data_IF_240476167517
#
_entry.id   IF_240476167517
#
_cell.length_a   1.000
_cell.length_b   1.000
_cell.length_c   1.000
_cell.angle_alpha   90.00
_cell.angle_beta   90.00
_cell.angle_gamma   90.00
#
_symmetry.space_group_name_H-M   'P 1'
#
loop_
_entity.id
_entity.type
_entity.pdbx_description
1 polymer ?
#
# COMPACT_ATOMS: atom_id res chain seq x y z
N UNK A 1 -34.64 -25.25 11.89
CA UNK A 1 -33.80 -25.65 11.26
C UNK A 1 -32.70 -25.65 11.98
N UNK A 2 -32.52 -25.27 12.75
CA UNK A 2 -30.70 -25.26 13.48
C UNK A 2 -31.07 -26.24 14.61
N UNK A 3 -31.95 -26.20 15.52
CA UNK A 3 -32.19 -26.90 16.99
C UNK A 3 -32.69 -28.30 16.53
N UNK A 4 -33.20 -28.73 15.22
CA UNK A 4 -32.73 -30.06 15.19
C UNK A 4 -31.66 -31.01 14.83
N UNK A 5 -30.66 -30.02 14.43
CA UNK A 5 -29.10 -30.90 14.38
C UNK A 5 -28.23 -30.98 15.40
N UNK A 6 -28.75 -30.22 16.54
CA UNK A 6 -27.56 -30.26 17.96
C UNK A 6 -27.36 -31.30 18.70
N UNK A 7 -28.24 -32.07 19.03
CA UNK A 7 -27.83 -33.30 18.67
C UNK A 7 -26.76 -34.12 18.43
N UNK A 8 -26.19 -33.94 17.52
CA UNK A 8 -25.81 -34.47 16.34
C UNK A 8 -24.02 -34.03 16.83
N UNK A 9 -23.91 -32.90 17.35
CA UNK A 9 -23.09 -31.93 17.40
C UNK A 9 -22.16 -31.79 18.21
N UNK A 10 -23.19 -32.52 19.75
CA UNK A 10 -22.78 -32.90 21.06
C UNK A 10 -22.24 -33.68 21.18
N UNK A 11 -23.24 -34.93 20.98
CA UNK A 11 -21.83 -36.45 20.33
C UNK A 11 -20.66 -36.68 19.61
N UNK A 12 -20.36 -35.90 18.90
CA UNK A 12 -19.34 -35.46 18.23
C UNK A 12 -18.34 -35.02 18.81
N UNK A 13 -18.18 -34.06 20.13
CA UNK A 13 -17.31 -33.67 21.06
C UNK A 13 -17.34 -33.83 22.50
N UNK A 14 -17.97 -35.09 22.77
CA UNK A 14 -17.77 -36.29 23.76
C UNK A 14 -18.30 -35.55 25.24
N UNK A 15 -19.07 -34.44 25.12
CA UNK A 15 -19.76 -33.73 26.14
C UNK A 15 -20.49 -34.55 27.04
N UNK A 16 -20.11 -34.99 27.88
CA UNK A 16 -21.38 -35.38 29.01
C UNK A 16 -22.54 -35.24 28.68
N UNK A 17 -23.76 -36.52 29.33
CA UNK A 17 -24.80 -36.15 29.38
C UNK A 17 -25.59 -35.13 30.25
N UNK A 18 -24.79 -34.41 31.12
CA UNK A 18 -25.40 -33.17 32.28
C UNK A 18 -25.18 -31.73 31.43
N UNK A 19 -23.92 -31.82 30.63
CA UNK A 19 -23.82 -30.56 29.40
C UNK A 19 -24.31 -30.98 28.52
N UNK A 20 -24.64 -31.28 27.74
CA UNK A 20 -25.63 -31.88 26.70
C UNK A 20 -27.33 -31.48 27.05
N UNK A 21 -27.75 -31.71 28.14
CA UNK A 21 -28.68 -31.21 28.96
C UNK A 21 -28.72 -30.06 28.76
N UNK A 22 -27.51 -29.41 29.61
CA UNK A 22 -27.46 -28.07 29.87
C UNK A 22 -27.62 -26.54 28.58
N UNK A 23 -27.04 -27.47 27.59
CA UNK A 23 -26.71 -26.69 25.84
C UNK A 23 -28.11 -26.97 25.60
N UNK A 24 -28.95 -27.83 25.74
CA UNK A 24 -30.07 -28.17 24.85
C UNK A 24 -31.00 -27.33 25.60
N UNK A 25 -31.23 -27.19 26.96
CA UNK A 25 -32.24 -26.37 27.69
C UNK A 25 -31.57 -25.00 27.60
N UNK A 26 -30.41 -24.57 27.03
CA UNK A 26 -29.67 -23.02 27.29
C UNK A 26 -30.48 -22.88 26.03
N UNK A 27 -29.97 -23.21 24.96
CA UNK A 27 -30.16 -23.42 23.49
C UNK A 27 -31.87 -23.00 23.23
N UNK A 28 -32.89 -23.85 24.08
CA UNK A 28 -34.71 -24.05 23.85
C UNK A 28 -34.88 -22.49 24.46
N UNK A 29 -33.91 -22.27 25.70
CA UNK A 29 -34.61 -20.91 25.95
C UNK A 29 -34.20 -19.80 25.13
N UNK A 30 -35.23 -18.83 25.73
CA UNK A 30 -34.66 -17.32 24.51
C UNK A 30 -33.45 -16.59 25.27
N UNK A 31 -32.43 -17.39 26.18
CA UNK A 31 -31.56 -16.91 26.79
C UNK A 31 -30.34 -16.60 25.64
N UNK A 32 -29.98 -17.52 24.57
CA UNK A 32 -28.60 -17.83 23.69
C UNK A 32 -29.62 -16.60 22.33
N UNK A 33 -30.18 -16.46 22.30
CA UNK A 33 -30.71 -15.18 20.75
C UNK A 33 -30.62 -13.76 21.97
N UNK A 34 -31.05 -13.65 23.08
CA UNK A 34 -30.68 -12.63 23.67
C UNK A 34 -29.78 -11.86 23.90
N UNK A 35 -28.93 -13.05 24.07
CA UNK A 35 -27.24 -12.85 24.51
C UNK A 35 -26.57 -12.52 23.33
N UNK A 36 -26.93 -13.21 21.84
CA UNK A 36 -26.57 -12.70 20.57
C UNK A 36 -26.74 -11.20 20.36
N UNK A 37 -28.00 -11.06 20.43
CA UNK A 37 -28.32 -9.84 19.96
C UNK A 37 -27.87 -8.37 21.32
N UNK A 38 -27.45 -8.77 22.47
CA UNK A 38 -27.09 -8.03 23.46
C UNK A 38 -25.15 -8.11 22.81
N UNK A 39 -24.64 -8.77 22.55
CA UNK A 39 -23.29 -8.88 22.38
C UNK A 39 -23.41 -8.01 20.97
N UNK A 40 -24.26 -8.03 19.75
CA UNK A 40 -24.29 -7.76 18.94
C UNK A 40 -24.29 -6.03 18.97
N UNK A 41 -25.65 -5.79 19.87
CA UNK A 41 -25.79 -4.43 20.21
C UNK A 41 -24.52 -3.48 20.64
N UNK A 42 -23.70 -4.30 21.82
CA UNK A 42 -22.74 -3.46 22.05
C UNK A 42 -21.66 -3.43 21.29
N UNK A 43 -21.27 -4.24 19.87
CA UNK A 43 -20.24 -4.19 19.09
C UNK A 43 -20.70 -3.41 18.23
N UNK A 44 -21.78 -3.08 18.24
CA UNK A 44 -22.67 -1.60 17.26
C UNK A 44 -21.91 -0.07 18.03
N UNK A 45 -22.43 -0.45 19.03
CA UNK A 45 -22.16 1.04 20.22
C UNK A 45 -20.43 0.97 20.08
N UNK A 46 -19.63 0.09 20.24
CA UNK A 46 -18.23 0.08 20.34
C UNK A 46 -18.05 0.38 19.15
N UNK A 47 -18.29 0.09 18.10
CA UNK A 47 -18.12 0.33 16.59
C UNK A 47 -18.24 1.99 16.37
N UNK A 48 -19.50 2.33 16.74
CA UNK A 48 -19.81 3.56 16.56
C UNK A 48 -18.89 4.57 17.11
N UNK A 49 -18.67 4.40 18.47
CA UNK A 49 -17.96 5.40 19.04
C UNK A 49 -16.73 5.33 18.91
N UNK A 50 -16.13 4.20 18.14
CA UNK A 50 -14.91 3.92 17.61
C UNK A 50 -14.32 4.71 16.44
N UNK A 51 -15.46 4.64 15.34
CA UNK A 51 -15.74 5.37 14.21
C UNK A 51 -15.66 7.11 14.50
N UNK A 52 -16.45 7.85 15.45
CA UNK A 52 -16.99 9.29 16.50
C UNK A 52 -15.44 9.39 16.43
N UNK A 53 -14.79 8.65 17.78
CA UNK A 53 -13.31 8.99 18.24
C UNK A 53 -12.14 8.97 17.19
N UNK A 54 -12.69 8.49 16.09
CA UNK A 54 -11.67 8.13 15.11
C UNK A 54 -11.82 9.71 14.30
N UNK A 55 -13.29 10.17 13.65
CA UNK A 55 -13.49 11.52 13.54
C UNK A 55 -12.88 12.22 13.96
N UNK A 56 -13.10 12.68 15.27
CA UNK A 56 -12.95 13.36 16.30
C UNK A 56 -11.43 13.90 16.65
N UNK A 57 -10.30 12.47 16.45
CA UNK A 57 -9.35 12.52 16.54
C UNK A 57 -8.11 12.86 15.31
N UNK A 58 -9.31 12.27 14.17
CA UNK A 58 -8.24 13.05 12.55
C UNK A 58 -8.91 13.63 12.17
N UNK A 59 -10.02 14.67 12.56
CA UNK A 59 -10.67 15.44 12.02
C UNK A 59 -9.96 16.78 12.07
N UNK A 60 -10.73 17.87 11.09
CA UNK A 60 -10.04 19.49 11.43
C UNK A 60 -8.81 19.32 10.52
N UNK A 61 -8.31 18.74 9.49
CA UNK A 61 -7.16 19.26 9.20
C UNK A 61 -6.85 20.80 8.53
N UNK A 62 -6.03 21.59 8.95
CA UNK A 62 -5.80 22.72 8.69
C UNK A 62 -4.26 22.60 7.69
N UNK A 63 -3.98 22.76 7.09
CA UNK A 63 -2.41 23.11 6.23
C UNK A 63 -2.80 24.82 6.18
N UNK A 64 -1.41 25.19 6.69
CA UNK A 64 -0.78 26.81 6.46
C UNK A 64 0.31 26.97 6.45
N UNK A 65 1.06 27.71 5.65
CA UNK A 65 1.90 28.03 4.97
C UNK A 65 1.97 29.61 6.27
N UNK A 66 3.40 29.84 7.08
CA UNK A 66 4.11 30.84 7.54
C UNK A 66 5.73 31.28 7.16
N UNK A 67 5.61 31.67 6.26
CA UNK A 67 6.73 31.93 5.61
C UNK A 67 7.52 31.08 5.06
N UNK A 68 8.75 30.25 5.92
CA UNK A 68 9.74 29.32 5.27
C UNK A 68 9.03 28.11 6.03
N UNK A 69 7.84 27.93 6.72
CA UNK A 69 7.20 26.76 7.29
C UNK A 69 5.89 26.48 6.98
N UNK A 70 5.86 24.79 6.82
CA UNK A 70 4.62 24.42 6.96
C UNK A 70 4.19 24.11 8.37
N UNK A 71 3.22 24.29 8.71
CA UNK A 71 2.06 24.00 9.70
C UNK A 71 0.80 23.28 9.22
N UNK A 72 1.14 21.98 9.92
CA UNK A 72 -0.66 21.17 9.93
C UNK A 72 -0.98 20.92 11.11
N UNK A 73 -2.14 21.07 11.17
CA UNK A 73 -3.10 21.08 12.36
C UNK A 73 -3.99 19.87 12.54
N UNK A 74 -3.94 19.14 13.24
CA UNK A 74 -5.05 18.05 13.08
C UNK A 74 -5.77 18.03 14.76
N UNK A 75 -7.09 17.69 14.88
CA UNK A 75 -7.88 17.01 15.77
C UNK A 75 -8.94 18.00 16.31
N UNK A 76 -9.78 17.57 16.68
CA UNK A 76 -11.13 18.96 16.17
C UNK A 76 -11.06 19.01 18.08
N UNK A 77 -10.70 17.65 18.83
CA UNK A 77 -10.47 18.02 20.58
C UNK A 77 -8.92 17.82 20.77
N UNK A 78 -8.28 17.77 20.25
CA UNK A 78 -6.57 17.64 20.93
C UNK A 78 -6.16 17.87 20.00
N UNK A 79 -6.05 19.05 19.58
CA UNK A 79 -5.15 19.45 18.50
C UNK A 79 -3.90 19.82 18.72
N UNK A 80 -3.28 18.90 17.47
CA UNK A 80 -2.00 18.45 17.63
C UNK A 80 -1.52 19.51 16.00
N UNK A 81 -0.40 20.19 16.63
CA UNK A 81 0.66 21.13 15.53
C UNK A 81 1.66 20.64 15.08
N UNK A 82 1.97 20.15 14.03
CA UNK A 82 3.11 19.49 13.54
C UNK A 82 3.90 20.55 12.33
N UNK A 83 4.62 21.42 12.47
CA UNK A 83 5.56 22.30 11.67
C UNK A 83 6.75 21.89 11.42
N UNK A 84 6.89 21.44 9.48
CA UNK A 84 8.14 21.85 9.02
C UNK A 84 8.41 22.89 8.36
N UNK A 85 9.70 22.66 8.49
CA UNK A 85 10.84 23.84 7.64
C UNK A 85 10.44 23.37 6.12
N UNK A 86 10.46 24.26 4.61
CA UNK A 86 10.11 24.12 3.86
C UNK A 86 11.62 23.45 3.13
N UNK A 87 12.33 23.65 3.25
CA UNK A 87 14.16 23.46 3.45
C UNK A 87 14.03 22.31 3.54
N UNK A 88 13.63 21.09 4.35
CA UNK A 88 13.48 19.93 5.08
C UNK A 88 12.40 19.05 4.30
N UNK A 89 11.79 20.00 3.49
CA UNK A 89 10.71 19.52 2.43
C UNK A 89 11.87 18.01 1.17
N UNK A 90 11.92 17.32 1.05
CA UNK A 90 12.40 16.64 0.45
C UNK A 90 11.55 15.96 -1.06
N UNK A 91 10.76 15.83 -0.77
CA UNK A 91 9.57 15.26 -1.78
C UNK A 91 8.33 15.30 -1.55
N UNK A 92 7.16 15.55 -2.05
CA UNK A 92 5.75 15.26 -2.65
C UNK A 92 5.36 13.93 -3.10
N UNK A 93 4.29 13.31 -2.21
CA UNK A 93 4.00 12.18 -2.35
C UNK A 93 2.26 12.72 -2.09
N UNK A 94 1.20 11.86 -3.27
CA UNK A 94 0.70 11.80 -3.51
C UNK A 94 -0.21 10.38 -3.95
N UNK A 95 -0.36 9.78 -2.56
CA UNK A 95 -1.29 8.63 -2.62
C UNK A 95 -2.64 8.19 -2.47
N UNK A 96 -3.06 7.68 -3.68
CA UNK A 96 -4.21 7.00 -4.21
C UNK A 96 -4.81 6.02 -4.06
N UNK A 97 -5.02 5.48 -2.28
CA UNK A 97 -5.26 4.00 -2.54
C UNK A 97 -6.21 3.50 -3.14
N UNK A 98 -6.80 2.05 -3.05
CA UNK A 98 -7.44 1.89 -4.00
C UNK A 98 -9.15 2.28 -3.74
N UNK A 99 -9.19 2.28 -2.65
CA UNK A 99 -10.80 3.08 -2.37
C UNK A 99 -10.33 4.70 -2.79
N UNK A 100 -9.66 5.64 -2.15
CA UNK A 100 -9.53 6.79 -2.63
C UNK A 100 -9.84 6.75 -3.94
N UNK A 101 -8.87 5.85 -4.96
CA UNK A 101 -8.84 6.16 -6.16
C UNK A 101 -10.39 6.67 -6.89
N UNK A 102 -11.15 5.02 -6.13
CA UNK A 102 -12.50 5.01 -6.95
C UNK A 102 -13.29 6.03 -6.60
N UNK A 103 -13.51 6.45 -5.53
CA UNK A 103 -13.82 7.61 -4.92
C UNK A 103 -13.01 9.36 -5.22
N UNK A 104 -12.00 9.12 -6.28
CA UNK A 104 -11.61 10.08 -7.22
C UNK A 104 -11.01 11.18 -5.85
N UNK A 105 -10.35 10.41 -4.79
CA UNK A 105 -9.96 11.47 -4.27
C UNK A 105 -8.12 10.99 -3.54
N UNK A 106 -7.50 12.00 -2.97
CA UNK A 106 -5.73 11.60 -2.40
C UNK A 106 -5.42 11.58 -1.39
N UNK A 107 -4.29 11.20 -0.71
CA UNK A 107 -3.30 11.74 0.37
C UNK A 107 -2.54 12.61 -0.02
N UNK A 108 -2.31 13.74 0.05
CA UNK A 108 -0.98 14.70 0.00
C UNK A 108 0.00 14.45 1.38
N UNK A 109 1.24 14.06 1.10
CA UNK A 109 1.92 13.71 1.97
C UNK A 109 3.48 14.73 1.79
N UNK A 110 4.02 14.73 2.65
CA UNK A 110 5.47 15.73 2.19
C UNK A 110 6.50 14.42 2.73
N UNK A 111 6.96 14.20 1.94
CA UNK A 111 8.54 13.50 2.81
C UNK A 111 9.88 14.47 3.34
N UNK A 112 9.67 14.05 4.34
CA UNK A 112 10.99 15.55 5.23
C UNK A 112 11.94 14.76 5.52
N UNK A 113 13.22 15.06 5.85
CA UNK A 113 14.53 15.05 6.59
C UNK A 113 13.30 14.22 8.28
N UNK A 114 13.44 13.49 8.95
CA UNK A 114 12.76 12.77 9.84
C UNK A 114 14.56 12.33 11.18
N UNK A 115 14.19 13.32 12.37
CA UNK A 115 15.60 12.91 12.90
C UNK A 115 15.60 12.23 14.19
N UNK A 116 14.67 11.36 13.72
CA UNK A 116 14.46 9.87 14.45
C UNK A 116 15.38 8.93 14.39
N UNK A 117 15.44 8.12 15.71
CA UNK A 117 16.48 6.92 15.56
C UNK A 117 16.01 6.23 15.01
N UNK A 118 16.71 5.24 14.59
CA UNK A 118 16.44 4.03 13.58
C UNK A 118 15.65 2.73 14.84
N UNK A 119 15.86 3.15 16.16
CA UNK A 119 15.34 2.13 17.28
C UNK A 119 13.47 2.88 17.46
N UNK A 120 13.83 4.27 17.72
CA UNK A 120 12.07 4.86 17.59
C UNK A 120 11.30 4.90 16.39
N UNK A 121 12.24 4.47 15.21
CA UNK A 121 11.07 4.26 14.14
C UNK A 121 10.25 2.60 14.48
N UNK A 122 10.86 1.40 14.60
CA UNK A 122 10.49 0.30 15.30
C UNK A 122 9.14 0.25 16.20
N UNK A 123 9.46 1.06 17.52
CA UNK A 123 8.84 1.28 18.67
C UNK A 123 7.27 2.30 17.84
N UNK A 124 7.38 3.28 17.03
CA UNK A 124 6.41 4.09 16.46
C UNK A 124 6.32 3.95 14.53
N UNK A 125 5.59 2.46 15.09
CA UNK A 125 5.32 1.53 13.81
C UNK A 125 4.23 2.30 13.28
N UNK A 126 3.35 3.20 13.45
CA UNK A 126 2.36 3.84 13.60
C UNK A 126 2.92 5.75 12.88
N UNK A 127 4.35 6.20 12.98
CA UNK A 127 4.60 7.12 12.57
C UNK A 127 4.84 7.49 11.23
N UNK A 128 3.78 7.67 10.07
CA UNK A 128 4.58 7.61 8.88
C UNK A 128 5.96 8.64 8.63
N UNK A 129 6.81 8.54 8.06
CA UNK A 129 7.94 8.84 7.33
C UNK A 129 7.19 10.55 6.82
N UNK A 130 7.42 11.43 7.35
CA UNK A 130 7.06 12.51 6.73
C UNK A 130 5.28 12.93 6.86
N UNK A 131 5.39 14.40 6.44
CA UNK A 131 4.32 15.49 7.47
C UNK A 131 2.74 14.99 6.76
N UNK A 132 1.67 14.34 6.99
CA UNK A 132 0.55 14.20 6.08
C UNK A 132 0.02 15.46 5.99
N UNK A 133 0.16 16.55 4.61
CA UNK A 133 -0.56 17.51 4.82
C UNK A 133 -2.06 17.56 4.97
N UNK A 134 -2.17 16.45 4.06
CA UNK A 134 -4.29 16.08 4.13
C UNK A 134 -4.34 15.03 3.71
N UNK A 135 -5.31 13.93 4.44
CA UNK A 135 -5.76 12.52 4.08
C UNK A 135 -6.57 12.71 2.95
N UNK A 136 -7.41 13.47 2.75
CA UNK A 136 -8.48 13.25 1.94
C UNK A 136 -8.83 14.13 1.37
N UNK A 137 -8.02 14.69 -0.06
CA UNK A 137 -7.89 15.46 -1.04
C UNK A 137 -8.52 15.11 -2.25
N UNK A 138 -9.33 15.97 -3.05
CA UNK A 138 -9.84 15.57 -4.36
C UNK A 138 -8.80 16.23 -4.96
N UNK A 139 -8.52 14.86 -6.32
CA UNK A 139 -7.85 15.44 -7.39
C UNK A 139 -7.65 16.59 -8.10
N UNK A 140 -8.87 17.46 -8.06
CA UNK A 140 -8.60 18.64 -8.93
C UNK A 140 -8.21 19.89 -7.83
N UNK A 141 -8.20 19.64 -6.59
CA UNK A 141 -7.70 20.31 -5.95
C UNK A 141 -6.35 20.34 -5.48
N UNK A 142 -5.88 18.95 -5.80
CA UNK A 142 -4.01 18.94 -5.62
C UNK A 142 -3.09 20.12 -6.01
N UNK A 143 -3.53 20.44 -7.16
CA UNK A 143 -2.71 21.67 -7.88
C UNK A 143 -2.84 23.21 -6.85
N UNK A 144 -4.46 23.17 -6.84
CA UNK A 144 -4.70 24.63 -6.26
C UNK A 144 -3.85 24.67 -4.53
N UNK A 145 -3.43 23.28 -3.76
CA UNK A 145 -2.93 23.19 -2.36
C UNK A 145 -1.63 23.21 -2.66
N UNK A 146 -0.99 22.91 -3.40
CA UNK A 146 0.47 22.70 -4.04
C UNK A 146 0.87 23.94 -4.06
N UNK A 147 0.12 25.14 -5.17
CA UNK A 147 0.80 26.03 -5.48
C UNK A 147 0.43 26.95 -4.19
N UNK A 148 -0.38 26.86 -3.33
CA UNK A 148 -0.32 28.02 -2.31
C UNK A 148 0.86 27.04 -1.22
N UNK A 149 0.71 26.31 -0.69
CA UNK A 149 1.28 25.76 0.35
C UNK A 149 3.11 25.37 0.08
N UNK A 150 3.42 25.14 -1.17
CA UNK A 150 4.68 24.52 -1.88
C UNK A 150 4.86 24.80 -3.49
N UNK A 151 4.77 26.70 -3.66
CA UNK A 151 4.91 27.16 -5.15
C UNK A 151 6.24 26.94 -5.74
N UNK A 152 7.59 26.14 -4.61
CA UNK A 152 8.62 25.55 -5.63
C UNK A 152 8.35 24.56 -6.06
N UNK A 153 7.00 23.74 -6.12
CA UNK A 153 6.91 22.44 -6.71
C UNK A 153 5.80 22.70 -7.96
N UNK A 154 5.53 23.64 -8.16
CA UNK A 154 4.77 24.26 -9.27
C UNK A 154 5.51 23.59 -10.48
N UNK A 155 6.65 23.82 -10.90
CA UNK A 155 7.85 23.72 -11.89
C UNK A 155 7.17 22.07 -12.28
N UNK A 156 6.68 21.08 -11.43
CA UNK A 156 6.31 20.00 -11.40
C UNK A 156 6.02 19.65 -13.05
N UNK A 157 6.70 18.40 -13.74
CA UNK A 157 5.85 18.23 -14.81
C UNK A 157 3.99 17.54 -14.83
N UNK A 158 3.63 18.73 -15.86
CA UNK A 158 2.25 18.01 -15.65
C UNK A 158 2.17 16.73 -16.56
N UNK A 159 0.83 16.31 -16.19
CA UNK A 159 -0.06 14.98 -16.69
C UNK A 159 0.21 14.77 -17.97
N UNK A 160 0.09 15.50 -18.87
CA UNK A 160 0.64 15.56 -20.49
C UNK A 160 1.58 15.08 -20.87
N UNK A 161 2.91 15.45 -19.85
CA UNK A 161 4.23 15.16 -20.22
C UNK A 161 4.77 13.45 -19.77
N UNK A 162 3.81 13.07 -18.80
CA UNK A 162 4.33 11.63 -18.17
C UNK A 162 4.79 10.49 -19.78
N UNK A 163 5.80 10.17 -19.12
CA UNK A 163 5.77 8.79 -20.50
C UNK A 163 5.68 7.36 -19.80
N UNK A 164 4.88 6.96 -20.71
CA UNK A 164 4.46 5.18 -19.97
C UNK A 164 6.18 4.05 -20.15
N UNK A 165 5.77 3.27 -20.15
CA UNK A 165 6.89 2.34 -19.91
C UNK A 165 6.79 1.13 -21.47
N UNK A 166 7.68 0.64 -21.58
CA UNK A 166 7.88 0.42 -22.62
C UNK A 166 6.85 -1.07 -22.87
N UNK A 167 6.38 -1.75 -23.34
CA UNK A 167 5.49 -3.05 -23.89
C UNK A 167 6.44 -3.95 -23.01
N UNK A 168 7.57 -4.59 -23.07
CA UNK A 168 8.17 -5.34 -22.72
C UNK A 168 8.66 -5.19 -21.04
N UNK A 169 8.37 -4.04 -20.54
CA UNK A 169 8.04 -4.01 -19.11
C UNK A 169 6.38 -4.91 -18.58
N UNK A 170 5.54 -4.83 -19.34
CA UNK A 170 4.33 -5.64 -19.29
C UNK A 170 4.73 -6.89 -19.00
N UNK A 171 4.97 -7.40 -20.24
CA UNK A 171 5.64 -8.92 -19.95
C UNK A 171 6.01 -9.42 -18.85
N UNK A 172 7.07 -8.75 -18.47
CA UNK A 172 8.27 -8.63 -17.02
C UNK A 172 7.47 -8.78 -16.04
N UNK A 173 6.36 -7.60 -15.86
CA UNK A 173 5.61 -7.58 -15.12
C UNK A 173 4.75 -8.63 -14.34
N UNK A 174 3.77 -8.85 -15.73
CA UNK A 174 3.13 -10.56 -15.59
C UNK A 174 3.77 -11.47 -15.75
N UNK A 175 5.06 -11.79 -16.09
CA UNK A 175 5.69 -12.98 -15.85
C UNK A 175 6.34 -13.05 -14.02
N UNK A 176 6.84 -11.84 -13.78
CA UNK A 176 7.61 -11.69 -12.12
C UNK A 176 6.42 -11.74 -10.97
N UNK A 177 5.45 -11.33 -11.19
CA UNK A 177 3.99 -10.97 -10.26
C UNK A 177 3.28 -12.26 -10.67
N UNK A 178 2.98 -12.39 -11.63
CA UNK A 178 1.46 -14.03 -11.91
C UNK A 178 2.24 -15.45 -12.12
N UNK A 179 3.70 -15.30 -12.92
CA UNK A 179 3.71 -16.62 -13.51
C UNK A 179 4.82 -16.73 -12.14
N UNK A 180 6.13 -16.54 -11.96
CA UNK A 180 6.83 -16.93 -11.28
C UNK A 180 6.12 -16.78 -9.58
N UNK A 181 5.71 -16.27 -9.20
CA UNK A 181 4.84 -16.04 -8.18
C UNK A 181 3.94 -17.64 -8.09
N UNK A 182 3.30 -17.49 -8.60
CA UNK A 182 2.51 -18.85 -9.07
C UNK A 182 2.95 -20.59 -8.56
N UNK A 183 3.91 -20.77 -9.69
CA UNK A 183 4.89 -21.45 -9.54
C UNK A 183 4.67 -22.46 -7.96
N UNK A 184 5.27 -21.33 -6.70
CA UNK A 184 5.38 -22.00 -5.47
C UNK A 184 4.05 -22.08 -4.67
N UNK A 185 3.44 -21.52 -4.77
CA UNK A 185 1.37 -21.72 -4.59
C UNK A 185 0.89 -23.26 -5.45
N UNK A 186 1.43 -23.12 -6.75
CA UNK A 186 0.78 -24.06 -7.44
C UNK A 186 1.90 -25.88 -7.18
N UNK A 187 2.70 -25.56 -6.76
CA UNK A 187 3.81 -26.73 -5.87
C UNK A 187 3.01 -27.39 -4.60
N UNK A 188 2.93 -26.20 -4.06
CA UNK A 188 2.29 -26.25 -2.61
C UNK A 188 0.63 -26.88 -2.67
N UNK A 189 0.08 -26.26 -3.98
CA UNK A 189 -1.34 -27.24 -3.82
C UNK A 189 -1.22 -28.68 -3.90
N UNK A 190 -0.62 -29.14 -5.33
CA UNK A 190 -0.13 -30.12 -5.75
C UNK A 190 0.20 -30.92 -4.88
N UNK A 191 1.64 -30.46 -3.95
CA UNK A 191 1.68 -31.82 -2.91
C UNK A 191 0.47 -31.80 -1.82
N UNK A 192 -0.37 -30.76 -1.31
CA UNK A 192 -1.34 -31.16 -0.59
C UNK A 192 -2.35 -31.77 -0.57
N UNK A 193 -2.22 -31.51 -2.24
CA UNK A 193 -3.79 -32.98 -3.21
C UNK A 193 -2.84 -33.91 -2.95
N UNK A 194 -1.82 -34.70 -3.14
CA UNK A 194 -0.97 -36.02 -3.18
C UNK A 194 -0.91 -36.26 -1.77
N UNK A 195 -0.90 -35.50 -0.21
CA UNK A 195 -0.48 -35.86 0.82
C UNK A 195 -2.02 -36.34 1.29
N UNK A 196 -2.74 -35.22 1.14
CA UNK A 196 -4.61 -35.60 1.62
C UNK A 196 -5.11 -36.85 0.67
N UNK A 197 -4.18 -37.52 -0.45
CA UNK A 197 -5.06 -38.51 -1.31
C UNK A 197 -4.10 -39.64 -0.56
N UNK A 198 -2.97 -39.84 0.10
CA UNK A 198 -2.21 -40.94 0.52
C UNK A 198 -2.47 -41.30 1.69
N UNK A 199 -2.56 -40.27 2.68
CA UNK A 199 -3.28 -40.38 4.00
C UNK A 199 -4.22 -41.31 4.23
N UNK A 200 -4.90 -42.32 4.82
CA UNK A 200 -5.68 -43.05 4.73
C UNK A 200 -7.19 -42.01 5.68
N UNK A 201 -8.07 -41.75 5.15
CA UNK A 201 -9.04 -41.12 5.74
C UNK A 201 -10.39 -41.75 6.61
N UNK A 202 -10.59 -42.03 7.49
CA UNK A 202 -11.85 -42.58 7.62
C UNK A 202 -13.11 -41.99 6.60
N UNK A 203 -13.94 -43.27 6.01
CA UNK A 203 -14.70 -43.28 4.95
C UNK A 203 -15.94 -41.94 5.08
N UNK A 204 -16.13 -41.62 6.19
CA UNK A 204 -17.13 -40.75 6.17
C UNK A 204 -16.19 -38.90 6.16
N UNK A 205 -15.09 -38.95 5.46
CA UNK A 205 -14.29 -37.59 5.63
C UNK A 205 -14.23 -37.80 4.27
N UNK A 206 -14.40 -39.00 3.31
CA UNK A 206 -13.75 -38.56 2.10
C UNK A 206 -14.85 -37.66 1.26
N UNK A 207 -16.05 -37.25 1.13
CA UNK A 207 -16.35 -36.27 0.50
C UNK A 207 -15.55 -34.79 0.98
N UNK A 208 -15.91 -34.92 1.83
CA UNK A 208 -14.53 -33.52 2.56
C UNK A 208 -13.35 -33.14 2.00
N UNK A 209 -12.88 -33.99 2.09
CA UNK A 209 -11.08 -34.19 1.31
C UNK A 209 -11.63 -33.66 -0.48
N UNK A 210 -12.51 -34.28 -1.16
CA UNK A 210 -12.65 -33.42 -2.35
C UNK A 210 -12.95 -32.08 -1.89
N UNK A 211 -13.99 -31.72 -1.61
CA UNK A 211 -14.36 -30.37 -1.22
C UNK A 211 -12.81 -29.48 -0.81
N UNK A 212 -12.21 -29.77 0.49
CA UNK A 212 -10.87 -29.50 0.72
C UNK A 212 -9.71 -28.87 -0.90
N UNK A 213 -9.64 -29.62 -0.83
CA UNK A 213 -9.19 -30.00 -2.72
C UNK A 213 -9.37 -29.42 -3.87
N UNK A 214 -10.62 -28.91 -3.79
CA UNK A 214 -11.27 -28.02 -4.79
C UNK A 214 -11.39 -26.47 -4.52
N UNK A 215 -11.85 -26.13 -3.17
CA UNK A 215 -11.12 -25.07 -2.29
C UNK A 215 -9.97 -24.67 -2.29
N UNK A 216 -8.59 -25.84 -2.13
CA UNK A 216 -7.54 -24.86 -2.41
C UNK A 216 -7.04 -24.62 -3.75
N UNK A 217 -7.78 -25.29 -4.97
CA UNK A 217 -7.29 -25.00 -6.07
C UNK A 217 -8.08 -23.77 -6.67
N UNK A 218 -9.26 -23.29 -6.32
CA UNK A 218 -9.95 -22.50 -6.16
C UNK A 218 -8.85 -21.12 -5.83
N UNK A 219 -9.03 -20.99 -4.66
CA UNK A 219 -8.17 -20.45 -3.97
C UNK A 219 -6.91 -19.71 -4.60
N UNK A 220 -5.91 -20.93 -5.14
CA UNK A 220 -5.04 -20.94 -6.02
C UNK A 220 -5.32 -19.98 -7.30
N UNK A 221 -6.66 -20.33 -8.12
CA UNK A 221 -6.74 -19.75 -8.92
C UNK A 221 -7.37 -18.53 -8.97
N UNK A 222 -7.87 -18.18 -8.13
CA UNK A 222 -8.40 -16.45 -6.94
C UNK A 222 -6.91 -15.99 -7.21
N UNK A 223 -6.04 -16.32 -6.12
CA UNK A 223 -4.90 -15.54 -6.37
C UNK A 223 -4.17 -14.87 -7.25
N UNK A 224 -3.54 -16.16 -8.81
CA UNK A 224 -3.61 -15.81 -9.78
C UNK A 224 -3.87 -15.03 -10.66
N UNK A 225 -5.53 -14.91 -10.56
CA UNK A 225 -6.48 -14.22 -11.10
C UNK A 225 -6.06 -12.76 -10.64
N UNK A 226 -6.00 -12.43 -9.13
CA UNK A 226 -5.71 -11.49 -8.34
C UNK A 226 -4.77 -10.21 -8.57
N UNK A 227 -3.55 -11.58 -9.00
CA UNK A 227 -2.21 -11.10 -8.93
C UNK A 227 -1.74 -10.84 -10.62
N UNK A 228 -2.41 -11.35 -11.85
CA UNK A 228 -2.40 -10.84 -13.18
C UNK A 228 -3.32 -9.55 -13.08
N UNK A 229 -4.58 -9.05 -12.49
CA UNK A 229 -5.00 -7.85 -12.22
C UNK A 229 -4.26 -6.99 -11.77
N UNK A 230 -3.46 -7.12 -11.05
CA UNK A 230 -2.59 -6.50 -9.51
C UNK A 230 -1.28 -6.16 -11.45
N UNK A 231 -0.99 -6.65 -11.82
CA UNK A 231 0.37 -6.94 -12.85
C UNK A 231 -0.05 -5.93 -13.95
N UNK A 232 -1.23 -5.76 -14.70
CA UNK A 232 -1.85 -5.04 -15.49
C UNK A 232 -1.98 -3.46 -15.07
N UNK A 233 -2.66 -3.39 -13.68
CA UNK A 233 -3.10 -2.36 -13.28
C UNK A 233 -1.52 -1.92 -12.69
N UNK A 234 -0.33 -2.05 -12.03
CA UNK A 234 0.76 -1.28 -11.96
C UNK A 234 1.37 -1.16 -13.39
N UNK A 235 1.71 -1.73 -14.36
CA UNK A 235 1.29 -1.16 -15.87
C UNK A 235 1.03 0.14 -16.80
N UNK A 236 -0.29 -0.25 -16.01
CA UNK A 236 -0.99 0.95 -16.83
C UNK A 236 -0.90 2.17 -15.92
N UNK A 237 -0.64 1.91 -14.35
CA UNK A 237 -0.43 2.97 -13.38
C UNK A 237 0.95 3.59 -13.66
N UNK A 238 1.98 3.09 -14.35
CA UNK A 238 3.37 2.92 -13.94
C UNK A 238 3.75 4.32 -15.24
N UNK A 239 4.19 5.31 -14.51
CA UNK A 239 4.61 6.11 -15.19
C UNK A 239 5.95 6.85 -14.91
N UNK A 240 6.29 7.91 -15.81
CA UNK A 240 7.82 8.65 -15.46
C UNK A 240 7.54 10.16 -15.87
N UNK A 241 8.39 11.50 -15.74
CA UNK A 241 8.70 12.03 -16.65
C UNK A 241 9.79 13.39 -15.63
N UNK A 242 10.55 13.99 -16.38
CA UNK A 242 11.82 15.09 -15.53
C UNK A 242 11.61 15.92 -16.60
N UNK A 243 11.90 16.78 -15.78
CA UNK A 243 11.93 18.19 -16.61
C UNK A 243 13.52 18.80 -15.95
N UNK A 244 14.09 19.99 -15.92
CA UNK A 244 14.80 20.93 -16.12
C UNK A 244 15.15 20.42 -14.24
N UNK A 245 14.31 20.57 -13.61
CA UNK A 245 14.16 21.15 -12.06
C UNK A 245 13.81 19.44 -10.87
N UNK A 246 13.39 18.66 -11.85
CA UNK A 246 12.41 17.58 -10.73
C UNK A 246 11.98 16.58 -11.53
N UNK A 247 12.40 15.53 -10.73
CA UNK A 247 11.62 14.08 -11.50
C UNK A 247 10.37 13.60 -10.57
N UNK A 248 9.54 12.96 -11.54
CA UNK A 248 8.40 12.48 -11.59
C UNK A 248 8.13 11.24 -11.55
N UNK A 249 7.81 10.05 -10.37
CA UNK A 249 7.87 8.77 -10.62
C UNK A 249 6.66 8.45 -9.79
N UNK A 250 5.72 7.87 -10.78
CA UNK A 250 4.09 7.06 -10.80
C UNK A 250 3.93 5.82 -10.89
N UNK A 251 3.59 5.02 -9.62
CA UNK A 251 3.23 3.61 -10.11
C UNK A 251 2.82 3.34 -8.84
N UNK A 252 1.90 1.82 -8.79
CA UNK A 252 1.29 1.44 -8.01
C UNK A 252 0.85 0.50 -8.80
N UNK A 253 -0.01 -0.96 -7.77
CA UNK A 253 -0.85 -2.21 -8.16
C UNK A 253 -2.45 -1.55 -8.49
N UNK A 254 -2.84 -1.92 -7.43
CA UNK A 254 -4.42 -1.70 -7.09
C UNK A 254 -4.68 -0.13 -6.55
N UNK A 255 -3.23 0.51 -5.74
CA UNK A 255 -3.33 2.43 -5.68
C UNK A 255 -2.33 2.39 -7.08
N UNK A 256 -2.16 3.96 -6.63
CA UNK A 256 -1.40 4.91 -7.22
C UNK A 256 -0.65 5.75 -6.15
N UNK A 257 0.81 5.79 -6.10
CA UNK A 257 1.74 6.62 -5.67
C UNK A 257 2.10 7.39 -7.07
N UNK A 258 2.10 8.88 -6.19
CA UNK A 258 2.62 9.96 -7.44
C UNK A 258 3.98 10.86 -6.78
N UNK A 259 5.08 10.16 -6.81
CA UNK A 259 6.51 10.90 -6.27
C UNK A 259 7.07 11.61 -6.62
N UNK A 260 7.13 13.42 -6.23
CA UNK A 260 8.00 14.62 -7.28
C UNK A 260 8.42 14.69 -6.33
N UNK A 261 10.11 14.92 -6.96
CA UNK A 261 11.24 14.95 -6.53
C UNK A 261 12.03 16.22 -6.55
N UNK A 262 12.54 17.40 -6.33
CA UNK A 262 13.06 18.39 -6.95
C UNK A 262 14.80 17.19 -7.17
N UNK A 263 15.35 18.00 -8.13
CA UNK A 263 16.54 17.29 -8.98
C UNK A 263 17.95 17.49 -7.05
N UNK A 264 17.84 18.73 -6.95
CA UNK A 264 18.84 19.02 -5.63
C UNK A 264 18.50 18.27 -4.21
N UNK A 265 17.43 18.03 -4.60
CA UNK A 265 17.37 17.05 -2.74
C UNK A 265 17.44 15.15 -3.27
N UNK A 266 17.78 15.06 -4.58
CA UNK A 266 18.48 13.80 -4.99
C UNK A 266 19.94 13.63 -4.58
N UNK A 267 20.10 12.81 -3.59
CA UNK A 267 20.96 11.92 -2.96
C UNK A 267 21.87 11.80 -3.69
N UNK A 268 21.71 10.74 -4.55
CA UNK A 268 22.40 9.84 -4.81
C UNK A 268 21.14 9.08 -6.13
N UNK A 269 21.62 9.06 -7.20
CA UNK A 269 20.91 8.03 -7.94
C UNK A 269 21.88 6.78 -8.92
N UNK A 270 21.37 5.83 -8.83
CA UNK A 270 21.52 4.88 -9.67
C UNK A 270 20.50 3.98 -10.96
N UNK A 271 21.24 3.36 -11.99
CA UNK A 271 20.45 2.10 -12.71
C UNK A 271 21.16 1.47 -12.19
N UNK A 272 20.28 0.10 -12.42
CA UNK A 272 20.21 -1.34 -12.00
C UNK A 272 19.99 -2.20 -12.81
N UNK A 273 20.84 -2.84 -13.75
CA UNK A 273 20.05 -4.24 -14.72
C UNK A 273 20.52 -5.42 -14.36
N UNK A 274 19.58 -6.35 -14.22
CA UNK A 274 19.80 -7.55 -14.02
C UNK A 274 20.18 -8.37 -15.82
N UNK A 275 20.92 -9.72 -15.35
CA UNK A 275 20.74 -9.92 -16.92
C UNK A 275 19.43 -10.40 -18.13
N UNK A 276 18.48 -10.57 -17.17
CA UNK A 276 17.61 -10.64 -18.18
C UNK A 276 16.87 -9.26 -18.33
N UNK A 277 17.32 -8.15 -18.03
CA UNK A 277 16.63 -6.96 -18.32
C UNK A 277 17.97 -6.19 -19.00
N UNK A 278 19.31 -6.59 -19.01
CA UNK A 278 20.17 -6.07 -20.36
C UNK A 278 19.46 -7.08 -21.83
N UNK A 279 19.28 -8.71 -21.75
CA UNK A 279 18.65 -8.77 -22.90
C UNK A 279 17.35 -8.00 -23.36
N UNK A 280 16.68 -7.74 -22.62
CA UNK A 280 15.62 -7.21 -22.72
C UNK A 280 15.22 -5.56 -22.73
N UNK A 281 16.57 -5.09 -22.83
CA UNK A 281 17.10 -3.59 -23.04
C UNK A 281 16.20 -2.36 -22.10
N UNK A 282 15.88 -3.06 -20.72
CA UNK A 282 15.35 -2.34 -19.96
C UNK A 282 16.38 -2.16 -18.54
N UNK A 283 16.30 -1.53 -17.94
CA UNK A 283 16.91 -0.97 -16.60
C UNK A 283 15.46 -0.64 -15.48
N UNK A 284 16.44 -0.51 -13.91
CA UNK A 284 15.42 -0.12 -13.23
C UNK A 284 16.04 1.63 -12.52
N UNK A 285 15.67 2.31 -12.33
CA UNK A 285 15.74 3.64 -12.57
C UNK A 285 15.51 4.02 -10.53
N UNK A 286 16.56 4.52 -10.03
CA UNK A 286 16.50 4.73 -8.29
C UNK A 286 17.03 5.92 -8.19
N UNK A 287 16.39 6.89 -7.41
CA UNK A 287 16.29 8.12 -6.80
C UNK A 287 16.10 7.92 -5.44
N UNK A 288 17.11 8.33 -5.01
CA UNK A 288 17.62 8.64 -3.21
C UNK A 288 17.40 9.80 -2.55
N UNK A 289 16.65 10.02 -2.01
CA UNK A 289 16.37 11.38 -1.14
C UNK A 289 16.68 11.26 0.41
N UNK A 290 17.00 12.89 1.35
CA UNK A 290 16.99 12.32 2.15
C UNK A 290 16.13 12.46 3.54
N UNK A 291 15.07 12.03 2.81
CA UNK A 291 13.79 11.70 3.64
C UNK A 291 13.89 10.48 4.39
N UNK A 292 13.01 10.33 5.86
CA UNK A 292 13.39 9.62 6.71
C UNK A 292 14.67 9.31 7.15
N UNK A 293 14.68 8.34 8.29
CA UNK A 293 15.82 8.26 9.30
C UNK A 293 17.19 7.33 8.08
N UNK A 294 16.66 6.56 7.49
CA UNK A 294 17.86 6.02 6.60
C UNK A 294 17.21 6.41 5.03
N UNK A 295 16.89 7.65 4.80
CA UNK A 295 16.46 7.73 3.46
C UNK A 295 15.44 7.33 2.71
N UNK A 296 14.35 8.25 1.96
CA UNK A 296 13.56 7.25 0.78
C UNK A 296 14.50 7.18 -0.31
N UNK A 297 14.13 5.69 -0.32
CA UNK A 297 14.57 5.32 -2.19
C UNK A 297 12.83 5.23 -2.85
N UNK A 298 13.25 5.84 -3.93
CA UNK A 298 12.22 5.58 -5.19
C UNK A 298 12.49 4.65 -6.30
N UNK A 299 12.26 3.92 -6.49
CA UNK A 299 12.42 3.22 -7.79
C UNK A 299 11.58 2.43 -8.33
N UNK A 300 11.77 3.07 -9.85
CA UNK A 300 10.94 2.74 -11.20
C UNK A 300 11.46 1.64 -11.69
N UNK A 301 10.78 0.58 -12.22
CA UNK A 301 11.30 -0.65 -12.76
C UNK A 301 10.84 -0.38 -14.09
N UNK A 302 12.23 -1.61 -14.46
CA UNK A 302 12.11 -2.15 -16.01
C UNK A 302 11.84 -0.78 -17.26
N UNK A 303 12.46 0.25 -16.98
CA UNK A 303 12.21 1.60 -17.95
C UNK A 303 12.97 1.18 -18.81
N UNK A 304 12.89 1.78 -20.20
CA UNK A 304 13.89 1.90 -21.39
C UNK A 304 15.32 1.74 -20.88
N UNK A 305 16.86 1.14 -21.08
CA UNK A 305 17.54 1.29 -21.07
C UNK A 305 18.19 2.82 -21.42
N UNK A 306 17.78 3.01 -22.32
CA UNK A 306 18.46 4.45 -22.82
C UNK A 306 18.04 5.54 -21.83
N UNK A 307 16.67 5.39 -22.00
CA UNK A 307 16.13 6.74 -21.18
C UNK A 307 16.12 6.22 -19.84
N UNK A 308 17.01 5.56 -19.33
CA UNK A 308 17.37 5.10 -17.96
C UNK A 308 19.36 5.80 -17.75
N UNK A 309 19.43 5.57 -18.28
CA UNK A 309 21.12 6.20 -18.75
C UNK A 309 20.94 7.74 -18.93
N UNK A 310 19.87 8.50 -19.53
CA UNK A 310 19.13 9.81 -19.89
C UNK A 310 19.16 9.97 -18.78
N UNK A 311 18.28 9.68 -17.57
CA UNK A 311 18.19 10.33 -16.36
C UNK A 311 18.97 10.13 -15.67
N UNK A 312 20.15 9.04 -15.79
CA UNK A 312 21.18 9.07 -14.90
C UNK A 312 22.50 10.01 -14.94
N UNK A 313 22.20 10.74 -16.48
CA UNK A 313 23.21 12.08 -16.82
C UNK A 313 22.83 13.32 -16.17
N UNK A 314 21.10 13.06 -16.26
CA UNK A 314 20.16 14.36 -15.80
C UNK A 314 20.52 14.67 -14.43
N UNK A 315 20.24 13.03 -13.75
CA UNK A 315 21.03 13.72 -12.11
C UNK A 315 22.29 13.97 -11.70
N UNK A 316 23.52 13.90 -12.57
CA UNK A 316 24.88 14.54 -12.64
C UNK A 316 24.31 15.43 -11.99
N UNK A 317 25.37 16.22 -11.63
CA UNK A 317 25.97 17.75 -11.16
C UNK A 317 26.05 18.27 -13.08
N UNK A 318 26.03 18.84 -13.32
CA UNK A 318 26.16 19.82 -14.38
C UNK A 318 27.98 20.81 -13.98
N UNK A 319 28.44 20.20 -14.58
CA UNK A 319 30.34 20.97 -13.81
C UNK A 319 30.37 22.61 -14.39
N UNK A 320 29.23 23.00 -14.32
CA UNK A 320 29.22 24.40 -15.15
C UNK A 320 29.37 25.43 -13.77
N UNK A 321 28.83 25.45 -12.69
CA UNK A 321 29.14 26.22 -11.46
C UNK A 321 30.14 25.37 -10.64
N UNK A 322 31.69 25.12 -10.87
CA UNK A 322 32.79 25.25 -9.99
C UNK A 322 33.25 26.98 -10.42
N UNK A 323 32.84 27.54 -9.74
CA UNK A 323 33.54 28.82 -9.64
C UNK A 323 34.96 29.26 -9.61
N UNK A 324 35.55 29.76 -10.74
CA UNK A 324 36.94 30.04 -11.19
C UNK A 324 37.41 31.15 -10.24
N UNK A 325 37.09 31.25 -9.04
CA UNK A 325 37.68 32.04 -8.32
C UNK A 325 37.33 31.39 -6.82
N UNK A 326 38.68 30.98 -6.06
CA UNK A 326 38.89 31.05 -4.92
C UNK A 326 40.69 30.84 -5.21
#
# INVERSE_FOLDING_TARGET
GFATQVPQFAGLLGLSAPLEMAVESALRSNFVPVLIDAIFVVFIITFVLGILNTALSYGGFKARRRGGRIEVERGLISRQSRGVAITRVQSVEITQGFIRRLIGYGQLKLLTIDSMTPEQQQNAAQIPTGLVVHPFVKMDRIDGILAQLLPEFDERPQPSEYKTLPKVAFRRVVNRHTVLTAIPYAVFALVATIVLQVIPTPPAFDPFTGWIIALLWTILVLIIIGRSIGAIFWYKNAAYSYNKTMLLIRQGFYGRVTTIIPRNKIQWARTHQNPIQKMSKVANITAVTAAGVTGTKTTLRDLDAEEASAYLDWVRPHKGSQNPEA
#
